data_IF_673742908916
#
_entry.id   IF_673742908916
#
_cell.length_a   1.000
_cell.length_b   1.000
_cell.length_c   1.000
_cell.angle_alpha   90.00
_cell.angle_beta   90.00
_cell.angle_gamma   90.00
#
_symmetry.space_group_name_H-M   'P 1'
#
loop_
_entity.id
_entity.type
_entity.pdbx_description
1 polymer ?
#
# COMPACT_ATOMS: atom_id res chain seq x y z
N UNK A 1 -32.28 3.28 -49.94
CA UNK A 1 -32.73 3.94 -48.37
C UNK A 1 -31.19 4.68 -48.08
N UNK A 2 -30.88 5.79 -47.69
CA UNK A 2 -29.62 5.67 -47.46
C UNK A 2 -29.99 6.97 -46.10
N UNK A 3 -29.22 6.13 -45.13
CA UNK A 3 -29.09 6.92 -43.69
C UNK A 3 -27.60 7.39 -43.73
N UNK A 4 -27.85 8.78 -43.79
CA UNK A 4 -26.62 9.42 -43.20
C UNK A 4 -26.67 9.53 -41.60
N UNK A 5 -26.02 8.91 -41.03
CA UNK A 5 -25.62 9.81 -39.60
C UNK A 5 -24.67 11.36 -39.23
N UNK A 6 -25.41 11.95 -39.04
CA UNK A 6 -25.20 13.22 -39.02
C UNK A 6 -24.00 13.27 -37.45
N UNK A 7 -23.16 13.76 -37.41
CA UNK A 7 -21.95 13.83 -36.57
C UNK A 7 -22.42 15.15 -36.00
N UNK A 8 -22.90 15.38 -34.76
CA UNK A 8 -23.31 16.68 -34.04
C UNK A 8 -22.63 16.82 -33.08
N UNK A 9 -21.70 17.86 -33.49
CA UNK A 9 -20.52 18.70 -32.86
C UNK A 9 -20.93 18.27 -30.43
N UNK A 10 -19.88 17.78 -30.33
CA UNK A 10 -20.01 17.81 -28.45
C UNK A 10 -19.23 18.47 -28.43
N UNK A 11 -19.83 20.10 -28.20
CA UNK A 11 -19.20 21.28 -27.05
C UNK A 11 -19.54 21.21 -26.15
N UNK A 12 -19.22 20.88 -25.08
CA UNK A 12 -19.20 21.37 -23.82
C UNK A 12 -18.87 20.46 -22.64
N UNK A 13 -18.38 19.36 -23.05
CA UNK A 13 -17.46 18.56 -21.58
C UNK A 13 -16.34 19.11 -21.41
N UNK A 14 -16.24 20.73 -21.32
CA UNK A 14 -15.01 21.22 -20.60
C UNK A 14 -14.33 20.98 -19.40
N UNK A 15 -13.55 20.43 -19.43
CA UNK A 15 -12.06 19.90 -18.83
C UNK A 15 -12.19 20.78 -17.85
N UNK A 16 -12.64 20.42 -16.33
CA UNK A 16 -12.33 20.92 -14.90
C UNK A 16 -11.79 19.15 -14.81
N UNK A 17 -10.76 19.24 -15.54
CA UNK A 17 -9.10 18.34 -15.32
C UNK A 17 -9.16 19.27 -13.78
N UNK A 18 -10.06 19.41 -12.46
CA UNK A 18 -9.88 20.00 -11.39
C UNK A 18 -8.41 20.54 -10.72
N UNK A 19 -8.29 21.93 -11.32
CA UNK A 19 -6.63 21.64 -10.73
C UNK A 19 -6.10 21.35 -9.21
N UNK A 20 -6.58 20.16 -8.86
CA UNK A 20 -6.38 19.56 -7.31
C UNK A 20 -6.99 18.29 -7.04
N UNK A 21 -7.39 17.73 -8.31
CA UNK A 21 -8.15 16.19 -8.10
C UNK A 21 -6.87 15.49 -8.35
N UNK A 22 -6.01 14.69 -6.93
CA UNK A 22 -4.55 13.80 -7.02
C UNK A 22 -5.20 12.78 -7.60
N UNK A 23 -6.27 12.26 -7.87
CA UNK A 23 -6.41 10.74 -7.99
C UNK A 23 -5.98 10.23 -9.28
N UNK A 24 -5.28 8.72 -9.86
CA UNK A 24 -4.57 8.60 -11.10
C UNK A 24 -5.77 7.87 -11.21
N UNK A 25 -6.70 7.03 -10.35
CA UNK A 25 -7.41 6.05 -10.96
C UNK A 25 -8.44 6.33 -11.90
N UNK A 26 -8.48 5.25 -12.95
CA UNK A 26 -10.33 5.58 -14.14
C UNK A 26 -10.95 4.44 -13.72
N UNK A 27 -10.82 3.47 -13.22
CA UNK A 27 -11.74 2.50 -12.72
C UNK A 27 -13.22 3.12 -12.38
N UNK A 28 -14.48 2.91 -13.05
CA UNK A 28 -15.86 3.13 -13.26
C UNK A 28 -16.60 2.19 -12.41
N UNK A 29 -16.36 0.86 -12.21
CA UNK A 29 -17.16 -0.03 -12.48
C UNK A 29 -18.26 0.39 -11.05
N UNK A 30 -19.36 0.25 -11.17
CA UNK A 30 -20.38 0.74 -9.90
C UNK A 30 -21.02 2.51 -9.87
N UNK A 31 -19.72 3.14 -10.38
CA UNK A 31 -19.78 4.64 -10.77
C UNK A 31 -18.07 5.23 -10.30
N UNK A 32 -18.40 6.64 -10.51
CA UNK A 32 -16.70 7.36 -10.26
C UNK A 32 -16.56 7.49 -9.25
N UNK A 33 -15.09 7.07 -8.87
CA UNK A 33 -14.88 7.57 -7.37
C UNK A 33 -15.37 9.09 -7.21
N UNK A 34 -15.00 9.31 -6.00
CA UNK A 34 -15.28 10.74 -5.30
C UNK A 34 -13.59 11.50 -5.37
N UNK A 35 -13.55 12.94 -6.19
CA UNK A 35 -12.06 13.47 -6.75
C UNK A 35 -11.43 13.72 -5.03
N UNK A 36 -10.31 13.39 -4.97
CA UNK A 36 -9.74 13.36 -3.94
C UNK A 36 -8.60 15.23 -4.05
N UNK A 37 -9.26 16.38 -3.56
CA UNK A 37 -8.94 17.28 -3.72
C UNK A 37 -7.96 18.11 -2.95
N UNK A 38 -6.56 18.37 -3.62
CA UNK A 38 -5.26 18.67 -2.82
C UNK A 38 -5.96 20.29 -2.35
N UNK A 39 -5.33 21.13 -1.65
CA UNK A 39 -5.19 22.96 -1.23
C UNK A 39 -3.88 22.25 -0.21
N UNK A 40 -3.21 23.22 -0.98
CA UNK A 40 -1.59 23.38 -0.68
C UNK A 40 -1.80 24.05 0.81
N UNK A 41 -3.00 25.01 1.10
CA UNK A 41 -2.92 26.57 2.02
C UNK A 41 -3.38 25.67 3.52
N UNK A 42 -3.83 24.74 3.57
CA UNK A 42 -5.04 23.62 4.37
C UNK A 42 -3.96 23.02 5.93
N UNK A 43 -3.52 23.01 6.78
CA UNK A 43 -2.99 22.06 7.46
C UNK A 43 -3.82 20.45 7.57
N UNK A 44 -4.71 20.33 6.57
CA UNK A 44 -5.00 18.95 6.08
C UNK A 44 -5.40 19.06 4.48
N UNK A 45 -4.35 19.48 3.52
CA UNK A 45 -4.26 19.69 2.24
C UNK A 45 -5.71 18.79 1.58
N UNK A 46 -5.78 17.40 2.00
CA UNK A 46 -6.22 16.72 1.03
C UNK A 46 -8.07 16.71 1.56
N UNK A 47 -8.61 16.08 0.29
CA UNK A 47 -9.81 16.30 0.50
C UNK A 47 -11.27 15.02 0.03
N UNK A 48 -11.44 14.36 0.39
CA UNK A 48 -12.69 13.50 -0.65
C UNK A 48 -14.26 13.62 0.24
N UNK A 49 -15.28 13.96 -0.33
CA UNK A 49 -16.64 14.47 -0.29
C UNK A 49 -16.72 14.95 1.20
N UNK A 50 -15.92 16.63 1.42
CA UNK A 50 -15.76 16.74 2.99
C UNK A 50 -14.79 16.81 3.77
N UNK A 51 -14.74 15.28 3.98
CA UNK A 51 -13.71 14.69 4.74
C UNK A 51 -12.33 15.41 4.47
N UNK A 52 -11.70 15.95 5.56
CA UNK A 52 -10.20 16.17 5.25
C UNK A 52 -9.39 15.33 5.52
N UNK A 53 -8.08 15.43 5.43
CA UNK A 53 -6.72 14.55 5.73
C UNK A 53 -5.54 15.30 5.87
N UNK A 54 -4.63 14.62 6.16
CA UNK A 54 -3.05 15.15 6.35
C UNK A 54 -2.41 14.43 5.25
N UNK A 55 -2.61 12.83 5.35
CA UNK A 55 -1.77 12.52 4.01
C UNK A 55 -2.57 11.79 2.88
N UNK A 56 -2.29 12.25 1.89
CA UNK A 56 -2.45 11.75 0.22
C UNK A 56 -3.06 10.65 0.41
N UNK A 57 -2.31 9.55 0.94
CA UNK A 57 -2.45 8.08 0.54
C UNK A 57 -4.18 7.87 1.15
N UNK A 58 -4.50 8.50 2.32
CA UNK A 58 -5.55 7.91 3.34
C UNK A 58 -6.82 8.92 2.72
N UNK A 59 -6.37 10.32 1.73
CA UNK A 59 -7.27 10.87 0.89
C UNK A 59 -7.72 9.81 -0.19
N UNK A 60 -6.96 8.65 -0.74
CA UNK A 60 -7.13 7.45 -2.26
C UNK A 60 -7.94 7.07 -1.59
N UNK A 61 -7.32 6.35 -0.42
CA UNK A 61 -7.69 5.28 0.32
C UNK A 61 -9.26 5.60 0.71
N UNK A 62 -9.45 6.74 0.98
CA UNK A 62 -11.03 7.31 1.50
C UNK A 62 -12.11 7.04 0.12
N UNK A 63 -11.44 7.34 -0.70
CA UNK A 63 -12.03 7.70 -1.90
C UNK A 63 -12.65 6.15 -2.84
N UNK A 64 -11.41 5.60 -2.47
CA UNK A 64 -11.62 4.18 -3.26
C UNK A 64 -12.64 3.50 -2.58
N UNK A 65 -12.68 3.48 -1.05
CA UNK A 65 -13.85 2.92 -0.15
C UNK A 65 -15.34 3.58 -0.14
N UNK A 66 -15.18 4.70 -1.12
CA UNK A 66 -16.48 5.59 -1.16
C UNK A 66 -17.02 4.72 -2.78
N UNK A 67 -16.16 4.78 -3.43
CA UNK A 67 -16.71 4.41 -4.48
C UNK A 67 -16.65 2.66 -4.75
N UNK A 68 -15.94 1.89 -4.08
CA UNK A 68 -16.60 0.18 -3.27
C UNK A 68 -17.83 0.34 -2.85
N UNK A 69 -17.77 0.99 -1.74
CA UNK A 69 -19.40 0.95 -1.37
C UNK A 69 -20.55 0.97 -2.35
N UNK A 70 -20.05 2.20 -3.13
CA UNK A 70 -20.78 2.25 -3.99
C UNK A 70 -21.41 1.36 -5.43
N UNK A 71 -20.05 0.65 -5.67
CA UNK A 71 -20.33 -0.25 -7.16
C UNK A 71 -21.29 -1.64 -5.87
N UNK A 72 -20.66 -1.91 -4.76
CA UNK A 72 -21.30 -2.87 -4.17
C UNK A 72 -22.97 -2.57 -3.52
N UNK A 73 -23.27 -1.61 -3.32
CA UNK A 73 -24.07 -1.10 -3.45
C UNK A 73 -25.00 -1.50 -4.43
N UNK A 74 -24.55 -1.37 -5.84
CA UNK A 74 -25.44 -1.45 -7.25
C UNK A 74 -25.13 -2.60 -7.24
N UNK A 75 -24.40 -3.30 -7.15
CA UNK A 75 -24.69 -4.79 -7.20
C UNK A 75 -25.60 -5.26 -6.17
N UNK A 76 -25.80 -5.15 -4.99
CA UNK A 76 -26.96 -5.62 -4.64
C UNK A 76 -28.22 -5.00 -5.00
N UNK A 77 -28.52 -4.02 -5.26
CA UNK A 77 -29.56 -3.28 -6.16
C UNK A 77 -30.06 -4.03 -7.19
N UNK A 78 -29.31 -5.11 -7.53
CA UNK A 78 -29.99 -5.90 -8.81
C UNK A 78 -29.38 -5.44 -10.06
N UNK A 79 -28.24 -4.67 -10.30
CA UNK A 79 -27.43 -4.33 -11.33
C UNK A 79 -27.14 -5.96 -12.23
N UNK A 80 -27.75 -6.94 -12.73
CA UNK A 80 -27.58 -7.96 -13.26
C UNK A 80 -25.73 -8.27 -13.81
N UNK A 81 -25.58 -7.07 -14.19
CA UNK A 81 -23.89 -6.83 -15.13
C UNK A 81 -23.09 -6.58 -13.86
N UNK A 82 -23.40 -6.22 -12.47
CA UNK A 82 -22.33 -5.84 -11.90
C UNK A 82 -22.64 -6.71 -10.37
N UNK A 83 -21.69 -7.55 -9.70
CA UNK A 83 -21.31 -8.59 -9.32
C UNK A 83 -20.64 -7.85 -7.91
N UNK A 84 -20.77 -8.14 -6.52
CA UNK A 84 -19.95 -7.70 -5.52
C UNK A 84 -18.29 -8.02 -5.75
N UNK A 85 -18.44 -9.14 -6.37
CA UNK A 85 -17.15 -9.86 -6.46
C UNK A 85 -15.89 -8.95 -7.59
N UNK A 86 -17.01 -8.53 -8.82
CA UNK A 86 -16.09 -7.38 -9.83
C UNK A 86 -15.67 -5.92 -9.05
N UNK A 87 -16.79 -5.71 -8.21
CA UNK A 87 -16.63 -4.49 -7.70
C UNK A 87 -15.37 -4.90 -6.56
N UNK A 88 -15.27 -5.93 -5.91
CA UNK A 88 -14.26 -6.33 -4.79
C UNK A 88 -12.44 -6.22 -6.06
N UNK A 89 -12.84 -6.50 -7.08
CA UNK A 89 -11.93 -7.07 -7.80
C UNK A 89 -11.30 -5.50 -8.86
N UNK A 90 -12.40 -4.78 -8.51
CA UNK A 90 -11.75 -3.40 -9.07
C UNK A 90 -11.38 -2.52 -7.90
N UNK A 91 -12.00 -2.53 -6.39
CA UNK A 91 -11.63 -1.53 -5.55
C UNK A 91 -10.00 -2.25 -5.40
N UNK A 92 -9.67 -3.54 -5.68
CA UNK A 92 -7.86 -4.43 -5.74
C UNK A 92 -7.60 -3.21 -7.10
N UNK A 93 -8.06 -2.98 -8.21
CA UNK A 93 -7.22 -2.43 -9.11
C UNK A 93 -7.36 -0.58 -8.67
N UNK A 94 -8.40 -0.06 -8.07
CA UNK A 94 -7.95 1.16 -7.76
C UNK A 94 -7.32 1.51 -6.35
N UNK A 95 -6.79 0.40 -5.47
CA UNK A 95 -5.95 0.61 -4.56
C UNK A 95 -4.38 0.16 -5.60
N UNK A 96 -5.05 -0.57 -6.36
CA UNK A 96 -3.30 -1.22 -7.06
C UNK A 96 -3.10 0.13 -8.04
N UNK A 97 -3.77 1.17 -8.25
CA UNK A 97 -2.98 2.02 -9.09
C UNK A 97 -2.37 3.25 -7.71
N UNK A 98 -2.71 3.31 -6.91
CA UNK A 98 -2.30 4.17 -5.56
C UNK A 98 -1.02 3.65 -5.23
N UNK A 99 -1.49 2.10 -4.03
CA UNK A 99 -0.26 1.58 -4.00
C UNK A 99 0.33 0.35 -4.70
N UNK A 100 -0.16 0.21 -5.50
CA UNK A 100 0.70 -0.57 -6.24
C UNK A 100 1.07 0.35 -7.55
N UNK A 101 1.11 0.96 -7.79
CA UNK A 101 1.55 1.90 -8.85
C UNK A 101 2.97 2.84 -8.48
N UNK A 102 3.06 3.34 -7.31
CA UNK A 102 3.68 3.63 -6.40
C UNK A 102 5.53 2.61 -5.93
N UNK A 103 4.63 1.35 -5.47
CA UNK A 103 5.76 0.41 -5.21
C UNK A 103 6.24 -0.12 -6.95
N UNK A 104 5.05 -0.73 -7.30
CA UNK A 104 4.74 -0.72 -9.29
C UNK A 104 5.93 0.08 -10.36
N UNK A 105 7.06 0.82 -10.58
CA UNK A 105 7.56 1.52 -10.84
C UNK A 105 7.45 0.35 -12.66
N UNK A 106 7.30 1.18 -13.15
CA UNK A 106 6.79 1.25 -14.76
C UNK A 106 8.26 1.38 -15.95
N UNK A 107 9.07 0.79 -16.77
CA UNK A 107 8.14 0.01 -17.56
C UNK A 107 7.76 -1.36 -17.05
N UNK A 108 6.23 -1.88 -17.30
CA UNK A 108 6.43 -3.33 -17.59
C UNK A 108 6.88 -3.83 -18.94
N UNK A 109 8.29 -4.40 -19.21
CA UNK A 109 8.78 -5.02 -19.99
C UNK A 109 7.68 -5.94 -20.94
N UNK A 110 7.66 -5.66 -22.08
CA UNK A 110 6.79 -6.00 -23.15
C UNK A 110 7.31 -7.56 -22.92
N UNK A 111 7.94 -8.30 -21.97
CA UNK A 111 8.14 -9.90 -22.25
C UNK A 111 7.48 -10.16 -21.20
N UNK A 112 6.56 -9.83 -20.10
CA UNK A 112 5.84 -10.73 -19.52
C UNK A 112 4.65 -11.39 -20.31
N UNK A 113 4.87 -12.50 -20.23
CA UNK A 113 4.06 -13.01 -20.85
C UNK A 113 2.03 -13.45 -20.45
N UNK A 114 1.61 -12.50 -21.33
CA UNK A 114 0.27 -12.43 -21.19
C UNK A 114 -0.81 -13.53 -21.04
N UNK A 115 0.16 -14.93 -20.77
CA UNK A 115 -0.87 -16.10 -21.18
C UNK A 115 -0.21 -17.11 -20.20
N UNK A 116 0.77 -17.08 -19.26
CA UNK A 116 1.04 -17.97 -18.22
C UNK A 116 0.70 -17.40 -16.77
N UNK A 117 -0.33 -18.25 -16.09
CA UNK A 117 -0.96 -18.04 -15.06
C UNK A 117 -2.26 -17.18 -14.84
N UNK A 118 -3.28 -17.69 -15.65
CA UNK A 118 -4.14 -17.18 -14.90
C UNK A 118 -5.39 -18.41 -15.73
N UNK A 119 -4.86 -19.68 -15.17
CA UNK A 119 -5.87 -21.15 -15.24
C UNK A 119 -5.67 -21.82 -14.03
N UNK A 120 -4.93 -21.18 -13.30
CA UNK A 120 -4.63 -21.95 -11.80
C UNK A 120 -5.74 -21.43 -11.06
N UNK A 121 -6.89 -21.47 -10.72
CA UNK A 121 -8.07 -21.14 -9.55
C UNK A 121 -7.64 -21.00 -8.06
N UNK A 122 -6.70 -21.58 -7.85
CA UNK A 122 -5.99 -21.07 -6.25
C UNK A 122 -5.06 -20.04 -6.31
N UNK A 123 -4.47 -19.63 -7.29
CA UNK A 123 -4.00 -18.29 -7.23
C UNK A 123 -4.38 -17.51 -7.44
N UNK A 124 -4.94 -16.87 -6.12
CA UNK A 124 -5.51 -15.29 -5.98
C UNK A 124 -4.57 -14.21 -6.55
N UNK A 125 -5.35 -13.48 -7.24
CA UNK A 125 -4.46 -12.23 -8.14
C UNK A 125 -3.71 -11.39 -6.89
N UNK A 126 -4.16 -11.32 -5.35
CA UNK A 126 -3.65 -11.05 -4.59
C UNK A 126 -1.93 -11.64 -3.83
N UNK A 127 -1.89 -13.12 -4.18
CA UNK A 127 -0.87 -13.65 -3.99
C UNK A 127 0.38 -12.83 -4.83
N UNK A 128 0.12 -13.24 -6.38
CA UNK A 128 0.68 -13.25 -7.35
C UNK A 128 1.26 -11.42 -7.15
N UNK A 129 0.14 -10.32 -6.49
CA UNK A 129 0.65 -8.73 -5.95
C UNK A 129 1.67 -9.16 -4.78
N UNK A 130 1.12 -9.94 -3.62
CA UNK A 130 2.45 -9.99 -2.55
C UNK A 130 3.54 -10.67 -3.03
N UNK A 131 3.91 -11.58 -4.05
CA UNK A 131 4.73 -12.18 -4.65
C UNK A 131 5.78 -11.15 -5.49
N UNK A 132 4.88 -10.07 -6.16
CA UNK A 132 5.32 -8.62 -6.68
C UNK A 132 6.35 -7.97 -5.98
N UNK A 133 5.24 -7.72 -4.74
CA UNK A 133 5.59 -6.79 -4.00
C UNK A 133 6.58 -6.90 -3.26
N UNK A 134 6.93 -8.43 -2.71
CA UNK A 134 7.78 -8.94 -1.60
C UNK A 134 9.27 -8.80 -2.98
N UNK A 135 8.77 -9.00 -4.23
CA UNK A 135 10.01 -9.10 -5.13
C UNK A 135 10.79 -7.52 -5.11
N UNK A 136 9.80 -6.61 -5.12
CA UNK A 136 10.22 -4.82 -5.49
C UNK A 136 10.94 -4.59 -3.80
N UNK A 137 10.25 -5.15 -3.11
CA UNK A 137 10.86 -4.54 -1.19
C UNK A 137 12.09 -5.40 -1.68
N UNK A 138 12.52 -6.40 -2.07
CA UNK A 138 14.16 -6.63 -2.65
C UNK A 138 14.33 -6.17 -3.49
N UNK A 139 13.64 -5.86 -4.25
CA UNK A 139 14.85 -4.59 -5.32
C UNK A 139 14.78 -3.49 -4.79
N UNK A 140 14.02 -2.41 -3.97
CA UNK A 140 14.19 -1.56 -3.19
C UNK A 140 15.00 -2.14 -1.94
N UNK A 141 15.89 -2.92 -1.56
CA UNK A 141 16.63 -2.69 -0.28
C UNK A 141 17.14 -1.29 0.10
N UNK A 142 16.48 -1.54 1.29
CA UNK A 142 15.67 -0.15 1.48
C UNK A 142 16.55 1.23 1.95
N UNK A 143 15.93 1.96 1.20
CA UNK A 143 16.61 3.40 1.92
C UNK A 143 16.41 3.35 3.03
N UNK A 144 16.96 2.60 4.28
CA UNK A 144 16.89 2.93 5.56
C UNK A 144 17.90 4.33 6.19
N UNK A 145 18.44 5.16 5.40
CA UNK A 145 19.33 6.28 4.84
C UNK A 145 20.55 6.08 5.55
N UNK A 146 21.18 6.50 6.69
CA UNK A 146 22.52 6.39 7.41
C UNK A 146 22.77 5.12 7.78
N UNK A 147 21.15 4.46 7.59
CA UNK A 147 21.90 3.27 8.99
C UNK A 147 21.64 2.32 7.95
N UNK A 148 22.10 1.15 8.48
CA UNK A 148 22.07 -0.63 7.50
C UNK A 148 20.61 -1.45 8.05
N UNK A 149 21.05 -2.45 8.18
CA UNK A 149 19.70 -3.52 8.18
C UNK A 149 19.01 -3.46 9.51
N UNK A 150 17.26 -2.74 9.23
CA UNK A 150 16.66 -2.94 10.73
C UNK A 150 15.68 -4.45 10.88
N UNK A 151 16.42 -6.00 10.60
CA UNK A 151 15.88 -6.50 10.72
C UNK A 151 16.08 -6.64 12.42
N UNK A 152 14.94 -7.75 12.79
CA UNK A 152 14.82 -8.12 14.19
C UNK A 152 15.20 -9.76 14.33
N UNK A 153 15.51 -10.13 15.10
CA UNK A 153 16.01 -11.92 15.74
C UNK A 153 15.03 -11.76 16.77
N UNK A 154 15.18 -12.94 16.86
CA UNK A 154 14.38 -13.78 17.82
C UNK A 154 15.14 -14.70 18.72
N UNK A 155 15.73 -14.73 19.38
CA UNK A 155 16.62 -15.64 19.71
C UNK A 155 16.99 -15.47 21.42
N UNK A 156 18.13 -16.86 21.48
CA UNK A 156 18.59 -16.25 23.53
C UNK A 156 19.72 -14.76 23.25
N UNK A 157 18.71 -14.02 24.46
CA UNK A 157 19.92 -12.78 24.85
C UNK A 157 20.52 -12.43 25.69
N UNK A 158 21.39 -12.35 25.87
CA UNK A 158 22.50 -12.29 26.63
C UNK A 158 22.04 -11.29 27.92
N UNK A 159 21.34 -10.41 27.91
CA UNK A 159 20.53 -9.06 28.97
C UNK A 159 19.66 -10.10 29.04
N UNK A 160 19.37 -10.96 29.00
CA UNK A 160 18.02 -12.10 30.10
C UNK A 160 18.12 -13.05 30.66
N UNK A 161 19.97 -13.46 30.32
CA UNK A 161 20.20 -14.80 31.02
C UNK A 161 20.12 -15.61 30.38
N UNK A 162 20.05 -15.72 28.94
CA UNK A 162 19.84 -16.24 27.31
C UNK A 162 18.42 -16.91 27.12
N UNK A 163 17.33 -16.08 27.45
CA UNK A 163 16.15 -16.34 27.53
C UNK A 163 15.90 -16.04 25.77
N UNK A 164 14.98 -16.20 25.08
CA UNK A 164 14.58 -16.09 23.65
C UNK A 164 14.16 -14.22 23.87
N UNK A 165 14.53 -13.32 23.39
CA UNK A 165 13.96 -12.26 23.08
C UNK A 165 13.80 -11.63 21.69
N UNK A 166 13.32 -10.73 21.61
CA UNK A 166 13.40 -9.63 20.54
C UNK A 166 14.42 -8.77 20.86
N UNK A 167 15.77 -8.29 19.53
CA UNK A 167 16.54 -7.67 19.56
C UNK A 167 16.99 -7.63 17.89
N UNK A 168 17.69 -6.26 17.85
CA UNK A 168 17.90 -5.80 16.81
C UNK A 168 18.83 -6.68 16.14
N UNK A 169 19.50 -6.87 14.89
CA UNK A 169 20.67 -7.64 14.34
C UNK A 169 21.64 -6.54 14.08
N UNK A 170 21.62 -5.63 14.22
CA UNK A 170 22.81 -4.58 13.65
C UNK A 170 22.65 -3.54 15.02
N UNK A 171 23.70 -4.15 15.86
CA UNK A 171 23.48 -2.94 17.33
C UNK A 171 24.38 -1.89 16.91
N UNK A 172 25.20 -1.54 16.31
CA UNK A 172 25.86 -0.59 15.75
C UNK A 172 24.36 0.42 15.23
N UNK A 173 23.55 0.66 14.49
CA UNK A 173 22.59 1.72 14.54
C UNK A 173 21.29 1.76 14.94
N UNK A 174 21.29 0.01 15.36
CA UNK A 174 19.90 0.21 16.21
C UNK A 174 20.12 -0.46 17.54
N UNK A 175 21.10 -0.22 18.50
CA UNK A 175 21.81 -0.06 19.79
C UNK A 175 20.40 0.04 20.76
N UNK A 176 19.59 -1.11 21.42
CA UNK A 176 18.82 -1.10 22.30
C UNK A 176 18.93 -2.48 22.89
N UNK A 177 18.67 -2.49 24.27
CA UNK A 177 18.69 -3.77 24.97
C UNK A 177 17.11 -4.58 24.50
N UNK A 178 17.44 -5.98 24.41
CA UNK A 178 16.81 -6.67 23.90
C UNK A 178 15.13 -6.53 24.34
N UNK A 179 13.84 -7.19 23.89
CA UNK A 179 12.47 -6.92 24.59
C UNK A 179 11.70 -8.54 24.52
N UNK A 180 11.11 -8.25 25.09
CA UNK A 180 10.19 -9.41 25.45
C UNK A 180 8.85 -9.27 24.27
N UNK A 181 8.50 -8.22 24.48
CA UNK A 181 7.06 -7.73 22.93
C UNK A 181 8.00 -7.14 22.17
N UNK A 182 7.74 -7.50 21.38
CA UNK A 182 8.06 -7.21 19.40
C UNK A 182 7.79 -5.64 19.50
N UNK A 183 6.42 -4.95 19.33
CA UNK A 183 6.34 -3.57 19.76
C UNK A 183 7.18 -2.64 20.63
N UNK A 184 8.14 -3.29 20.91
CA UNK A 184 9.03 -2.31 21.94
C UNK A 184 10.27 -1.92 21.27
N UNK A 185 11.05 -3.42 20.23
CA UNK A 185 12.18 -3.16 18.89
C UNK A 185 11.50 -2.43 18.44
N UNK A 186 10.69 -3.15 17.44
CA UNK A 186 9.76 -2.32 16.14
C UNK A 186 9.40 -0.62 16.57
N UNK A 187 8.84 -0.69 17.48
CA UNK A 187 9.03 0.41 17.49
C UNK A 187 9.76 1.84 17.69
N UNK A 188 11.04 1.12 18.46
CA UNK A 188 12.30 2.01 18.35
C UNK A 188 13.11 2.04 16.98
N UNK A 189 13.35 0.68 16.36
CA UNK A 189 13.88 0.75 14.93
C UNK A 189 13.21 1.82 14.36
N UNK A 190 11.68 1.71 13.91
CA UNK A 190 11.05 2.65 13.23
C UNK A 190 11.12 4.28 13.01
N UNK A 191 11.28 4.46 14.75
CA UNK A 191 11.61 5.96 15.03
C UNK A 191 12.97 6.15 14.51
N UNK A 192 13.81 5.28 14.97
CA UNK A 192 15.62 5.60 14.45
C UNK A 192 15.36 5.89 13.07
N UNK A 193 14.74 4.80 12.42
CA UNK A 193 15.10 4.89 10.70
C UNK A 193 14.21 6.50 10.54
N UNK A 194 13.26 6.95 11.20
CA UNK A 194 12.29 8.55 10.96
C UNK A 194 13.73 9.25 11.34
N UNK A 195 13.89 9.32 12.90
CA UNK A 195 14.76 10.25 13.43
C UNK A 195 16.40 10.37 12.93
N UNK A 196 17.42 9.28 13.22
CA UNK A 196 18.78 9.42 13.43
C UNK A 196 18.90 8.95 11.89
N UNK A 197 18.32 7.64 11.48
CA UNK A 197 18.67 7.41 10.00
C UNK A 197 18.77 8.59 9.08
N UNK A 198 17.48 8.79 9.02
CA UNK A 198 16.96 10.04 8.21
C UNK A 198 16.83 8.64 6.48
N UNK A 199 16.18 8.19 6.83
CA UNK A 199 15.35 7.31 5.97
C UNK A 199 14.23 7.62 5.15
N UNK A 200 14.06 7.33 3.97
CA UNK A 200 12.78 7.69 2.97
C UNK A 200 11.41 7.99 3.81
N UNK A 201 11.04 8.72 3.82
CA UNK A 201 9.52 8.93 4.05
C UNK A 201 8.66 7.42 3.65
N UNK A 202 8.89 6.91 2.42
CA UNK A 202 8.29 5.79 1.84
C UNK A 202 8.88 4.23 2.57
N UNK A 203 9.98 4.52 3.44
CA UNK A 203 10.77 3.34 4.51
C UNK A 203 10.15 3.66 6.06
N UNK A 204 9.96 4.90 6.09
CA UNK A 204 9.24 4.98 7.29
C UNK A 204 7.78 4.64 7.45
N UNK A 205 7.00 4.52 6.60
CA UNK A 205 5.66 4.49 6.41
C UNK A 205 5.86 2.89 6.15
N UNK A 206 6.70 2.23 5.15
CA UNK A 206 6.73 0.74 5.67
C UNK A 206 6.76 0.02 6.78
N UNK A 207 8.13 0.76 7.64
CA UNK A 207 8.36 0.32 9.34
C UNK A 207 6.99 0.41 9.90
N UNK A 208 6.01 1.69 9.39
CA UNK A 208 4.97 1.36 10.43
C UNK A 208 3.81 0.48 9.98
N UNK A 209 3.86 0.15 8.38
CA UNK A 209 2.84 -0.77 8.14
C UNK A 209 3.71 -2.47 8.91
N UNK A 210 5.14 -2.47 9.15
CA UNK A 210 5.86 -3.85 9.70
C UNK A 210 5.48 -3.86 11.33
N UNK A 211 5.49 -2.56 11.93
CA UNK A 211 4.48 -2.82 13.00
C UNK A 211 3.67 -3.34 13.39
N UNK A 212 2.70 -3.06 12.77
CA UNK A 212 0.93 -3.35 12.26
C UNK A 212 0.82 -5.02 12.24
N UNK A 213 1.90 -5.36 11.17
CA UNK A 213 1.91 -6.70 10.66
C UNK A 213 2.87 -7.99 11.91
N UNK A 214 3.61 -7.01 12.86
CA UNK A 214 4.06 -7.67 14.07
C UNK A 214 3.23 -7.88 14.65
N UNK A 215 2.52 -6.87 15.15
CA UNK A 215 1.39 -6.74 16.17
C UNK A 215 0.34 -8.06 16.64
N UNK A 216 0.52 -8.27 18.29
CA UNK A 216 -0.74 -9.27 18.61
C UNK A 216 0.18 -10.66 17.95
N UNK A 217 1.31 -10.45 17.07
CA UNK A 217 2.21 -12.14 17.84
C UNK A 217 3.18 -11.82 18.50
N UNK A 218 3.76 -13.87 18.75
CA UNK A 218 4.97 -13.98 19.33
C UNK A 218 6.05 -14.60 18.95
N UNK A 219 6.58 -14.34 19.57
CA UNK A 219 7.86 -15.14 19.36
C UNK A 219 8.23 -14.97 17.83
N UNK A 220 9.47 -15.94 17.21
CA UNK A 220 9.78 -15.48 16.35
C UNK A 220 8.89 -15.30 14.94
N UNK A 221 7.41 -15.73 15.02
CA UNK A 221 6.26 -15.41 13.95
C UNK A 221 6.19 -14.00 13.99
N UNK A 222 6.80 -12.91 15.23
CA UNK A 222 6.31 -11.64 15.60
C UNK A 222 7.60 -10.91 14.76
N UNK A 223 8.59 -11.50 14.49
CA UNK A 223 9.83 -11.08 13.91
C UNK A 223 10.22 -11.42 12.86
N UNK A 224 9.31 -12.28 12.01
CA UNK A 224 9.69 -13.07 10.52
C UNK A 224 8.62 -11.50 9.69
N UNK A 225 7.76 -11.69 10.75
CA UNK A 225 6.35 -10.57 10.00
C UNK A 225 6.70 -9.71 10.06
N UNK A 226 7.61 -8.88 10.86
CA UNK A 226 8.47 -7.28 10.86
C UNK A 226 9.09 -7.01 9.56
N UNK A 227 10.06 -8.60 9.55
CA UNK A 227 11.35 -8.58 8.58
C UNK A 227 10.70 -8.94 7.18
N UNK A 228 10.17 -9.64 7.15
CA UNK A 228 9.16 -9.66 5.84
C UNK A 228 8.63 -8.74 4.93
N UNK A 229 7.60 -7.75 6.05
CA UNK A 229 7.21 -6.63 5.74
C UNK A 229 7.86 -5.60 5.35
N UNK A 230 9.16 -5.49 5.88
CA UNK A 230 10.54 -4.71 5.00
C UNK A 230 11.31 -5.22 4.34
N UNK A 231 10.95 -6.37 4.31
CA UNK A 231 11.61 -7.22 2.68
C UNK A 231 13.04 -7.45 3.30
N UNK A 232 13.92 -7.18 4.86
CA UNK A 232 15.04 -7.72 5.36
C UNK A 232 14.89 -9.05 5.94
N UNK A 233 16.38 -9.26 6.11
CA UNK A 233 16.76 -11.11 6.95
C UNK A 233 17.01 -10.93 7.94
N UNK A 234 17.17 -11.41 9.01
CA UNK A 234 18.35 -11.34 10.20
C UNK A 234 19.22 -12.45 9.88
#
# INVERSE_FOLDING_TARGET
MKYTFAVGALAGLSTVLAAGNVQTFTGNLGGAAPPVIENDASDRPFSVNGATFLNKGAALQRSCAVQHNACASAANGGKADISVADCDQQGMHTLFSSRCRLQCGSPFPASFPRTSRFTDPNIRPEDACNAAAATKVRARAADFGSCANPAIEFAPQNDRGGADAFAAVDQNDFNHGSANNINVISGFICQRLADSCKASQDTTAACDDAQAAADGLSGQAAADAFNNALGVSA
#
